data_IF_259721287829
#
_entry.id   IF_259721287829
#
_cell.length_a   1.000
_cell.length_b   1.000
_cell.length_c   1.000
_cell.angle_alpha   90.00
_cell.angle_beta   90.00
_cell.angle_gamma   90.00
#
_symmetry.space_group_name_H-M   'P 1'
#
loop_
_entity.id
_entity.type
_entity.pdbx_description
1 polymer ?
#
# COMPACT_ATOMS: atom_id res chain seq x y z
N UNK A 1 -7.80 -6.39 -14.61
CA UNK A 1 -6.61 -6.34 -14.34
C UNK A 1 -6.07 -6.54 -13.35
N UNK A 2 -4.13 -6.76 -13.59
CA UNK A 2 -3.32 -6.57 -12.64
C UNK A 2 -2.60 -5.42 -12.63
N UNK A 3 -2.00 -4.88 -13.27
CA UNK A 3 -0.89 -3.53 -13.30
C UNK A 3 -1.98 -2.65 -13.88
N UNK A 4 -1.66 -1.37 -13.50
CA UNK A 4 -1.86 -0.20 -14.54
C UNK A 4 -1.05 0.72 -15.43
N UNK A 5 -1.51 1.73 -16.13
CA UNK A 5 -0.36 2.41 -16.62
C UNK A 5 -0.74 4.14 -15.27
N UNK A 6 -1.44 4.27 -15.16
CA UNK A 6 -1.96 5.34 -14.37
C UNK A 6 -1.94 5.53 -12.63
N UNK A 7 -0.70 6.56 -12.13
CA UNK A 7 -0.91 6.38 -11.00
C UNK A 7 -1.37 7.52 -10.05
N UNK A 8 -1.64 7.33 -9.27
CA UNK A 8 -1.93 8.62 -8.53
C UNK A 8 -0.72 8.54 -7.17
N UNK A 9 -0.09 10.19 -7.05
CA UNK A 9 1.11 10.61 -5.88
C UNK A 9 0.70 12.10 -5.73
N UNK A 10 0.61 11.81 -3.98
CA UNK A 10 0.22 13.13 -3.33
C UNK A 10 1.69 13.56 -3.11
N UNK A 11 2.47 14.88 -3.47
CA UNK A 11 3.58 15.62 -3.14
C UNK A 11 3.56 16.40 -1.80
N UNK A 12 4.05 16.14 -1.53
CA UNK A 12 4.50 15.95 0.05
C UNK A 12 4.15 17.87 0.56
N UNK A 13 4.23 18.46 1.34
CA UNK A 13 4.60 20.04 1.86
C UNK A 13 5.00 20.39 3.35
N UNK A 14 5.36 18.85 4.09
CA UNK A 14 5.29 19.24 5.86
C UNK A 14 5.51 17.67 5.87
N UNK A 15 6.43 16.77 4.81
CA UNK A 15 6.55 15.39 5.71
C UNK A 15 8.17 15.75 6.44
N UNK A 16 7.52 14.82 7.77
CA UNK A 16 8.80 14.88 8.78
C UNK A 16 7.87 13.63 9.91
N UNK A 17 8.29 13.62 10.52
CA UNK A 17 8.42 12.24 11.76
C UNK A 17 7.07 12.92 12.24
N UNK A 18 5.43 11.77 12.53
CA UNK A 18 4.37 11.50 12.97
C UNK A 18 4.22 10.69 13.99
N UNK A 19 4.33 11.64 14.97
CA UNK A 19 4.26 11.11 16.62
C UNK A 19 3.00 9.99 16.88
N UNK A 20 1.76 10.68 16.16
CA UNK A 20 0.33 9.56 16.34
C UNK A 20 0.67 8.30 15.47
N UNK A 21 1.62 7.85 14.62
CA UNK A 21 2.20 6.48 13.81
C UNK A 21 3.17 6.13 14.51
N UNK A 22 4.38 6.92 14.93
CA UNK A 22 5.53 6.45 15.97
C UNK A 22 5.35 5.34 16.32
N UNK A 23 4.16 5.26 17.61
CA UNK A 23 4.03 4.11 18.46
C UNK A 23 3.88 2.58 17.46
N UNK A 24 3.51 2.67 16.39
CA UNK A 24 2.64 1.03 15.82
C UNK A 24 3.66 1.12 14.47
N UNK A 25 4.44 2.03 13.84
CA UNK A 25 5.38 2.05 12.62
C UNK A 25 6.99 1.99 13.00
N UNK A 26 7.01 0.71 13.31
CA UNK A 26 8.60 0.36 13.50
C UNK A 26 9.55 1.04 12.44
N UNK A 27 9.53 1.86 10.88
CA UNK A 27 9.98 2.50 10.31
C UNK A 27 10.21 3.37 10.54
N UNK A 28 9.81 4.25 11.00
CA UNK A 28 9.15 5.94 11.61
C UNK A 28 10.72 6.00 12.34
N UNK A 29 11.64 6.77 12.03
CA UNK A 29 12.68 7.33 13.07
C UNK A 29 12.45 8.73 13.11
N UNK A 30 12.81 9.42 14.60
CA UNK A 30 12.75 10.42 14.79
C UNK A 30 14.23 11.29 14.13
N UNK A 31 13.92 12.29 13.27
CA UNK A 31 15.54 12.21 12.61
C UNK A 31 15.73 13.88 13.27
N UNK A 32 16.93 14.04 13.83
CA UNK A 32 17.17 15.49 13.96
C UNK A 32 17.54 16.78 12.50
N UNK A 33 17.46 15.80 11.70
CA UNK A 33 17.43 16.52 10.58
C UNK A 33 16.65 17.44 10.17
N UNK A 34 16.91 19.05 10.00
CA UNK A 34 16.29 20.09 8.86
C UNK A 34 15.45 20.02 7.77
N UNK A 35 16.20 19.75 7.45
CA UNK A 35 16.34 19.32 5.64
C UNK A 35 15.71 18.03 5.35
N UNK A 36 14.68 16.95 6.25
CA UNK A 36 13.97 15.76 5.92
C UNK A 36 12.76 16.17 4.68
N UNK A 37 12.14 17.06 4.65
CA UNK A 37 10.86 17.88 3.91
C UNK A 37 11.73 18.05 2.19
N UNK A 38 12.97 18.97 2.73
CA UNK A 38 13.07 18.85 1.40
C UNK A 38 14.27 17.77 0.59
N UNK A 39 14.66 16.91 1.51
CA UNK A 39 15.18 15.86 0.96
C UNK A 39 13.88 14.59 0.38
N UNK A 40 13.04 14.31 0.92
CA UNK A 40 12.06 13.70 0.20
C UNK A 40 11.00 14.70 -0.56
N UNK A 41 11.33 15.93 -0.74
CA UNK A 41 10.80 16.17 -2.08
C UNK A 41 11.66 16.11 -3.44
N UNK A 42 12.86 15.83 -3.21
CA UNK A 42 13.53 15.83 -4.09
C UNK A 42 13.63 14.44 -4.55
N UNK A 43 13.67 13.40 -3.89
CA UNK A 43 12.99 12.07 -3.73
C UNK A 43 12.03 11.81 -4.68
N UNK A 44 10.78 12.76 -4.17
CA UNK A 44 9.11 12.26 -4.69
C UNK A 44 8.96 12.70 -6.32
N UNK A 45 10.07 14.17 -6.50
CA UNK A 45 10.17 14.67 -7.76
C UNK A 45 10.68 13.41 -8.55
N UNK A 46 12.11 13.23 -8.41
CA UNK A 46 13.03 12.58 -9.16
C UNK A 46 11.91 11.13 -9.40
N UNK A 47 11.36 10.69 -8.36
CA UNK A 47 10.83 9.28 -8.66
C UNK A 47 9.04 9.71 -9.50
N UNK A 48 8.81 10.74 -9.91
CA UNK A 48 8.02 11.08 -10.71
C UNK A 48 8.55 10.81 -12.07
N UNK A 49 9.59 12.12 -11.96
CA UNK A 49 10.09 12.07 -13.48
C UNK A 49 10.33 10.58 -14.17
N UNK A 50 11.43 9.98 -13.13
CA UNK A 50 11.51 8.66 -13.54
C UNK A 50 10.26 7.74 -13.92
N UNK A 51 9.14 7.79 -13.50
CA UNK A 51 8.02 6.96 -13.98
C UNK A 51 7.65 7.46 -14.92
N UNK A 52 7.70 8.86 -15.35
CA UNK A 52 6.80 9.85 -16.49
C UNK A 52 7.61 9.06 -17.68
N UNK A 53 9.46 9.34 -17.85
CA UNK A 53 10.47 9.06 -18.88
C UNK A 53 10.25 7.78 -19.30
N UNK A 54 9.77 7.02 -18.17
CA UNK A 54 9.21 5.53 -18.38
C UNK A 54 7.89 4.97 -19.36
N UNK A 55 7.21 6.09 -19.64
CA UNK A 55 5.58 6.22 -19.97
C UNK A 55 4.54 5.82 -18.67
N UNK A 56 4.85 5.68 -17.97
CA UNK A 56 3.67 5.78 -16.86
C UNK A 56 3.07 7.32 -16.47
N UNK A 57 1.87 7.35 -16.57
CA UNK A 57 0.56 8.29 -16.98
C UNK A 57 0.72 8.34 -15.00
N UNK A 58 1.47 9.58 -15.19
CA UNK A 58 1.52 9.77 -12.80
C UNK A 58 1.11 11.74 -12.71
N UNK A 59 -0.99 10.88 -12.34
CA UNK A 59 -1.40 12.55 -11.74
C UNK A 59 -0.67 12.83 -10.04
N UNK A 60 0.23 13.81 -10.23
CA UNK A 60 0.71 14.49 -8.84
C UNK A 60 -0.21 15.50 -8.58
N UNK A 61 -0.71 15.34 -7.07
CA UNK A 61 -1.65 16.13 -6.47
C UNK A 61 -0.92 17.11 -5.42
N UNK A 62 -0.66 18.33 -5.50
CA UNK A 62 0.21 19.24 -4.06
C UNK A 62 -1.15 18.83 -2.74
N UNK A 63 -0.14 18.54 -1.93
CA UNK A 63 -0.78 18.32 -0.65
C UNK A 63 -1.09 19.94 -0.30
N UNK A 64 -1.48 20.06 1.25
CA UNK A 64 -1.83 21.38 1.62
C UNK A 64 -1.31 21.26 3.14
N UNK A 65 -0.55 22.45 3.66
CA UNK A 65 0.12 22.87 4.84
C UNK A 65 -1.35 22.29 6.22
N UNK A 66 -2.30 22.90 5.85
CA UNK A 66 -3.31 22.90 6.61
C UNK A 66 -4.67 21.80 6.22
N UNK A 67 -4.93 21.19 6.75
CA UNK A 67 -5.00 20.25 8.25
C UNK A 67 -2.99 19.60 8.05
N UNK A 68 -2.49 19.77 9.31
CA UNK A 68 -1.40 18.97 9.33
C UNK A 68 -1.74 17.25 9.28
N UNK A 69 -1.07 16.87 7.77
CA UNK A 69 -1.16 15.29 7.71
C UNK A 69 0.17 15.12 6.94
N UNK A 70 1.39 14.79 7.43
CA UNK A 70 3.09 14.45 7.51
C UNK A 70 2.73 12.99 6.82
N UNK A 71 1.78 12.60 6.79
CA UNK A 71 1.95 11.10 6.00
C UNK A 71 0.83 10.92 4.75
N UNK A 72 0.48 12.18 4.83
CA UNK A 72 -0.54 12.36 3.40
C UNK A 72 0.39 11.80 1.74
N UNK A 73 1.57 11.58 2.08
CA UNK A 73 2.33 11.47 0.54
C UNK A 73 1.63 9.52 0.07
N UNK A 74 1.14 9.14 1.20
CA UNK A 74 0.78 7.84 1.83
C UNK A 74 -0.38 7.53 0.77
N UNK A 75 -1.55 8.23 0.02
CA UNK A 75 -2.73 7.94 -0.40
C UNK A 75 -3.41 6.56 -0.40
N UNK A 76 -2.60 5.15 -0.57
CA UNK A 76 -2.87 4.24 -0.57
C UNK A 76 -3.24 3.56 0.44
N UNK A 77 -3.18 4.32 1.50
CA UNK A 77 -3.56 3.90 3.18
C UNK A 77 -5.19 4.39 2.97
N UNK A 78 -5.71 5.40 2.82
CA UNK A 78 -7.13 5.96 2.76
C UNK A 78 -7.96 6.00 1.45
N UNK A 79 -7.17 5.43 0.41
CA UNK A 79 -8.42 5.32 -1.12
C UNK A 79 -7.68 4.41 -1.58
N UNK A 80 -8.67 3.21 -2.69
CA UNK A 80 -8.01 2.63 -3.66
C UNK A 80 -9.11 2.97 -4.84
N UNK A 81 -8.76 2.50 -5.62
CA UNK A 81 -9.66 2.78 -7.55
C UNK A 81 -9.65 1.57 -8.29
N UNK A 82 -10.90 1.23 -8.72
CA UNK A 82 -11.03 0.05 -9.23
C UNK A 82 -11.41 -0.07 -10.55
N UNK A 83 -11.08 -1.51 -11.56
CA UNK A 83 -11.00 -1.38 -13.04
C UNK A 83 -12.82 -1.24 -13.22
N UNK A 84 -13.82 -0.77 -12.67
CA UNK A 84 -15.13 -1.17 -12.43
C UNK A 84 -15.58 0.39 -12.26
N UNK A 85 -14.43 1.40 -11.76
CA UNK A 85 -14.71 2.72 -11.49
C UNK A 85 -15.45 2.96 -10.10
N UNK A 86 -15.21 1.28 -9.13
CA UNK A 86 -15.84 1.99 -7.92
C UNK A 86 -14.20 2.10 -7.03
N UNK A 87 -14.53 3.35 -6.18
CA UNK A 87 -13.80 4.13 -5.41
C UNK A 87 -14.15 3.66 -3.65
N UNK A 88 -12.79 3.33 -2.90
CA UNK A 88 -13.05 2.60 -1.40
C UNK A 88 -12.16 3.73 -0.59
N UNK A 89 -12.92 4.79 0.66
CA UNK A 89 -12.14 4.95 1.39
C UNK A 89 -12.31 4.50 2.43
N UNK A 90 -10.83 4.75 3.52
CA UNK A 90 -10.83 3.33 4.53
C UNK A 90 -10.93 4.23 5.51
N UNK A 91 -11.47 3.34 6.78
CA UNK A 91 -10.68 3.56 7.95
C UNK A 91 -9.29 3.33 8.31
N UNK A 92 -9.03 4.44 9.22
CA UNK A 92 -7.50 5.27 8.87
C UNK A 92 -7.23 4.98 10.74
N UNK A 93 -6.57 4.26 11.37
CA UNK A 93 -6.21 3.98 12.97
C UNK A 93 -5.59 5.56 13.61
N UNK A 94 -4.75 6.12 13.10
CA UNK A 94 -4.02 7.66 13.92
C UNK A 94 -5.17 8.53 13.25
N UNK A 95 -5.47 9.34 13.81
CA UNK A 95 -6.65 10.29 13.74
C UNK A 95 -6.06 11.81 12.75
N UNK A 96 -5.13 11.75 12.98
CA UNK A 96 -4.72 12.79 11.73
C UNK A 96 -4.31 12.05 10.76
N UNK A 97 -3.94 11.15 10.12
CA UNK A 97 -4.22 10.28 9.17
C UNK A 97 -5.63 10.45 8.74
N UNK A 98 -6.59 10.57 9.01
CA UNK A 98 -8.03 10.59 8.60
C UNK A 98 -8.41 11.83 8.00
N UNK A 99 -7.61 13.01 8.38
CA UNK A 99 -8.26 14.23 7.46
C UNK A 99 -7.32 14.20 6.24
N UNK A 100 -6.44 12.96 6.06
CA UNK A 100 -6.02 12.76 4.49
C UNK A 100 -6.84 12.59 3.32
N UNK A 101 -8.12 12.19 4.11
CA UNK A 101 -9.48 12.13 2.88
C UNK A 101 -9.65 13.05 2.16
N UNK A 102 -9.31 13.56 1.26
CA UNK A 102 -9.72 14.81 0.67
C UNK A 102 -10.67 14.56 -0.65
N UNK A 103 -12.12 14.60 -0.30
CA UNK A 103 -12.71 14.47 -1.79
C UNK A 103 -12.89 15.21 -3.12
N UNK A 104 -12.00 16.43 -2.88
CA UNK A 104 -11.85 16.98 -4.39
C UNK A 104 -10.57 16.44 -5.18
N UNK A 105 -9.97 15.83 -4.53
CA UNK A 105 -8.76 14.65 -5.26
C UNK A 105 -9.85 13.71 -6.08
N UNK A 106 -11.25 13.12 -5.61
CA UNK A 106 -12.05 12.51 -6.39
C UNK A 106 -12.59 13.31 -7.12
N UNK A 107 -12.71 14.67 -7.12
CA UNK A 107 -13.55 15.04 -8.69
C UNK A 107 -12.60 15.95 -9.36
N UNK A 108 -11.24 15.60 -9.15
CA UNK A 108 -10.17 15.89 -9.93
C UNK A 108 -9.84 14.99 -10.71
N UNK A 109 -9.64 13.55 -10.40
CA UNK A 109 -9.26 12.45 -11.25
C UNK A 109 -10.89 11.74 -12.02
N UNK A 110 -12.67 12.25 -11.45
CA UNK A 110 -12.94 12.50 -12.39
C UNK A 110 -13.65 13.13 -13.93
N UNK A 111 -12.66 13.92 -14.09
CA UNK A 111 -12.26 14.53 -14.99
C UNK A 111 -11.67 13.60 -16.36
N UNK A 112 -10.86 12.81 -15.61
CA UNK A 112 -10.13 11.59 -16.46
C UNK A 112 -10.70 10.21 -16.54
N UNK A 113 -11.43 10.35 -15.42
CA UNK A 113 -11.63 8.33 -14.64
C UNK A 113 -12.80 8.63 -14.72
N UNK A 114 -13.89 7.27 -15.25
CA UNK A 114 -14.94 6.82 -14.44
C UNK A 114 -14.55 6.46 -12.72
N UNK A 115 -15.53 7.49 -11.84
CA UNK A 115 -15.80 7.44 -10.82
C UNK A 115 -17.47 6.38 -11.21
N UNK A 116 -17.67 5.83 -10.64
CA UNK A 116 -19.22 5.05 -10.59
C UNK A 116 -19.70 4.82 -9.25
N UNK A 117 -19.19 4.63 -8.42
CA UNK A 117 -19.55 5.03 -7.22
C UNK A 117 -18.42 4.41 -5.84
N UNK A 118 -18.74 5.04 -4.88
CA UNK A 118 -18.13 5.83 -3.82
C UNK A 118 -18.35 4.54 -2.80
N UNK A 119 -17.81 3.98 -1.75
CA UNK A 119 -17.47 2.75 -0.95
C UNK A 119 -16.99 3.43 0.02
N UNK A 120 -17.60 4.19 0.75
CA UNK A 120 -17.31 4.88 2.28
C UNK A 120 -17.26 3.84 3.63
N UNK A 121 -16.23 3.20 3.75
CA UNK A 121 -15.62 2.42 4.73
C UNK A 121 -15.22 3.32 5.87
N UNK A 122 -14.86 4.57 6.13
CA UNK A 122 -14.97 5.58 7.13
C UNK A 122 -14.92 5.71 8.24
N UNK A 123 -16.97 5.02 8.03
CA UNK A 123 -17.81 5.04 9.50
C UNK A 123 -17.44 3.68 10.47
N UNK A 124 -16.32 2.70 10.28
CA UNK A 124 -16.09 2.18 10.77
C UNK A 124 -14.94 2.61 12.18
N UNK A 125 -14.32 3.80 11.80
CA UNK A 125 -13.65 4.57 12.61
C UNK A 125 -14.52 5.19 14.02
N UNK A 126 -15.77 4.95 14.21
CA UNK A 126 -17.31 5.60 15.25
C UNK A 126 -16.89 4.03 15.82
N UNK A 127 -16.37 3.07 15.16
CA UNK A 127 -16.25 1.45 16.30
C UNK A 127 -14.81 1.36 16.76
N UNK A 128 -14.09 2.57 16.33
CA UNK A 128 -12.32 2.28 16.13
C UNK A 128 -12.03 0.46 15.82
N UNK A 129 -12.69 0.16 14.62
CA UNK A 129 -12.18 -1.10 13.44
C UNK A 129 -11.22 0.00 12.22
N UNK A 130 -10.28 -0.61 12.01
CA UNK A 130 -9.67 0.35 10.98
C UNK A 130 -9.02 -0.94 9.79
N UNK A 131 -8.79 -0.27 8.77
CA UNK A 131 -8.39 -0.57 7.41
C UNK A 131 -7.69 0.13 6.64
N UNK A 132 -5.98 0.15 6.70
CA UNK A 132 -5.68 1.61 6.07
C UNK A 132 -5.46 1.12 4.49
N UNK A 133 -6.61 0.35 3.76
CA UNK A 133 -6.32 0.80 2.79
C UNK A 133 -5.16 -0.22 1.92
N UNK A 134 -4.75 0.11 0.80
CA UNK A 134 -3.17 -1.14 0.10
C UNK A 134 -2.29 -1.18 0.61
N UNK A 135 -2.33 0.01 1.76
CA UNK A 135 -1.15 -0.40 3.21
C UNK A 135 -1.40 -2.27 3.54
N UNK A 136 -2.39 -1.97 4.30
CA UNK A 136 -3.18 -3.31 4.93
C UNK A 136 -3.54 -4.24 4.68
N UNK A 137 -3.89 -4.43 2.91
CA UNK A 137 -3.94 -5.29 1.84
C UNK A 137 -3.26 -5.43 0.54
N UNK A 138 -3.07 -6.38 0.26
CA UNK A 138 -2.38 -6.88 -1.28
C UNK A 138 -3.33 -7.63 -1.59
N UNK A 139 -3.59 -6.75 -3.24
CA UNK A 139 -4.53 -7.67 -3.72
C UNK A 139 -4.16 -8.00 -5.20
N UNK A 140 -4.38 -9.55 -5.29
CA UNK A 140 -4.77 -10.26 -6.56
C UNK A 140 -5.67 -9.50 -7.51
N UNK A 141 -5.57 -8.93 -8.00
CA UNK A 141 -6.75 -8.32 -8.62
C UNK A 141 -7.42 -9.24 -9.85
N UNK A 142 -6.39 -10.08 -10.43
CA UNK A 142 -6.69 -10.81 -11.34
C UNK A 142 -7.62 -12.61 -11.34
N UNK A 143 -7.18 -12.48 -9.82
CA UNK A 143 -7.88 -14.19 -9.75
C UNK A 143 -8.95 -13.41 -8.08
N UNK A 144 -8.90 -12.24 -7.98
CA UNK A 144 -9.83 -11.81 -6.94
C UNK A 144 -9.60 -12.25 -6.14
N UNK A 145 -8.04 -12.41 -5.00
CA UNK A 145 -7.95 -12.40 -3.65
C UNK A 145 -7.47 -11.16 -3.35
N UNK A 146 -7.43 -10.79 -1.77
CA UNK A 146 -6.94 -10.49 -0.94
C UNK A 146 -6.41 -10.66 0.40
N UNK A 147 -5.37 -10.14 0.17
CA UNK A 147 -4.43 -10.81 1.39
C UNK A 147 -3.83 -10.02 2.29
N UNK A 148 -4.37 -9.78 3.70
CA UNK A 148 -4.35 -9.38 4.94
C UNK A 148 -3.20 -9.78 5.98
N UNK A 149 -2.20 -9.16 6.52
CA UNK A 149 -1.55 -9.32 7.65
C UNK A 149 -2.44 -8.66 8.91
N UNK A 150 -2.88 -8.95 9.96
CA UNK A 150 -3.88 -8.65 10.83
C UNK A 150 -2.93 -7.61 11.70
N UNK A 151 -3.52 -6.74 12.18
CA UNK A 151 -2.40 -5.59 12.73
C UNK A 151 -3.27 -4.56 13.68
N UNK A 152 -3.28 -3.61 14.41
CA UNK A 152 -3.72 -2.66 15.04
C UNK A 152 -4.27 -1.21 14.08
N UNK A 153 -4.15 -2.00 12.39
CA UNK A 153 -4.67 -0.79 11.40
C UNK A 153 -5.25 -1.65 10.30
N UNK A 154 -5.44 -3.32 10.92
CA UNK A 154 -5.88 -3.82 9.54
C UNK A 154 -7.00 -4.86 10.51
N UNK A 155 -8.13 -5.01 10.81
CA UNK A 155 -9.22 -5.68 11.02
C UNK A 155 -10.10 -6.41 10.38
N UNK A 156 -10.61 -7.59 10.53
CA UNK A 156 -10.94 -8.74 10.16
C UNK A 156 -12.63 -7.96 9.38
N UNK A 157 -13.25 -7.39 10.28
CA UNK A 157 -14.60 -6.95 9.86
C UNK A 157 -14.48 -5.92 8.94
N UNK A 158 -13.75 -5.17 8.82
CA UNK A 158 -13.67 -4.28 7.68
C UNK A 158 -13.00 -4.82 6.49
N UNK A 159 -12.06 -5.71 6.28
CA UNK A 159 -11.21 -6.45 5.28
C UNK A 159 -12.50 -7.35 4.85
N UNK A 160 -12.86 -8.43 5.54
CA UNK A 160 -14.20 -8.91 5.38
C UNK A 160 -15.60 -8.24 4.23
N UNK A 161 -15.98 -6.95 4.84
CA UNK A 161 -16.46 -6.42 4.00
C UNK A 161 -16.12 -5.27 3.04
N UNK A 162 -15.28 -4.99 3.21
CA UNK A 162 -14.12 -4.40 1.44
C UNK A 162 -14.11 -5.72 0.81
N UNK A 163 -13.60 -6.78 1.40
CA UNK A 163 -13.82 -8.46 0.24
C UNK A 163 -15.34 -8.32 -0.26
N UNK A 164 -16.46 -8.19 0.79
CA UNK A 164 -17.79 -8.86 0.07
C UNK A 164 -17.75 -7.41 -0.81
N UNK A 165 -17.80 -6.52 -0.72
CA UNK A 165 -18.19 -5.07 -1.77
C UNK A 165 -17.37 -4.95 -3.41
N UNK A 166 -15.89 -5.89 -2.82
CA UNK A 166 -15.65 -5.59 -3.92
C UNK A 166 -14.79 -7.11 -5.05
N UNK A 167 -16.07 -8.18 -4.54
CA UNK A 167 -15.94 -9.43 -4.76
C UNK A 167 -14.37 -9.95 -4.87
N UNK A 168 -13.83 -9.53 -3.85
CA UNK A 168 -12.71 -10.65 -3.63
C UNK A 168 -12.90 -11.90 -2.49
N UNK A 169 -12.05 -12.78 -2.90
CA UNK A 169 -11.89 -13.68 -1.61
C UNK A 169 -10.90 -13.09 -0.58
N UNK A 170 -11.69 -13.43 0.65
CA UNK A 170 -10.60 -12.60 1.83
C UNK A 170 -9.18 -14.52 2.17
N UNK A 171 -7.96 -13.61 2.38
CA UNK A 171 -6.54 -14.76 3.04
C UNK A 171 -6.24 -13.80 4.28
N UNK A 172 -6.97 -14.22 5.18
CA UNK A 172 -5.80 -13.07 6.63
C UNK A 172 -4.90 -14.04 7.37
N UNK A 173 -4.13 -13.97 7.99
CA UNK A 173 -3.29 -14.63 8.74
C UNK A 173 -2.56 -12.90 9.91
N UNK A 174 -1.67 -13.57 10.42
CA UNK A 174 -1.05 -13.10 11.37
C UNK A 174 0.48 -12.73 10.91
N UNK A 175 1.79 -11.75 10.95
CA UNK A 175 2.82 -11.95 10.53
C UNK A 175 3.51 -11.07 11.71
N UNK A 176 5.00 -11.35 11.77
CA UNK A 176 5.55 -10.37 13.01
C UNK A 176 7.08 -10.30 12.00
N UNK A 177 8.03 -9.12 12.36
CA UNK A 177 9.20 -8.99 12.30
C UNK A 177 10.16 -9.84 12.97
N UNK A 178 11.45 -10.04 12.54
CA UNK A 178 12.60 -10.67 13.30
C UNK A 178 12.93 -10.39 14.79
N UNK A 179 11.99 -9.15 15.33
CA UNK A 179 11.80 -9.23 16.81
C UNK A 179 10.79 -9.90 17.56
N UNK A 180 9.95 -10.01 16.64
CA UNK A 180 8.54 -11.06 16.56
C UNK A 180 7.42 -9.61 17.15
N UNK A 181 7.91 -8.40 16.62
CA UNK A 181 6.77 -7.38 16.54
C UNK A 181 5.98 -7.09 15.45
N UNK A 182 4.77 -7.15 15.88
CA UNK A 182 3.48 -7.29 14.65
C UNK A 182 3.85 -6.63 13.34
N UNK A 183 3.75 -6.70 12.62
CA UNK A 183 3.74 -6.19 11.11
C UNK A 183 2.71 -5.64 10.43
N UNK A 184 2.79 -3.85 11.00
CA UNK A 184 1.38 -3.00 10.76
C UNK A 184 0.87 -2.97 9.60
N UNK A 185 1.42 -3.36 8.59
CA UNK A 185 0.80 -3.20 7.41
C UNK A 185 1.22 -4.38 5.96
N UNK A 186 0.71 -5.08 5.05
CA UNK A 186 0.81 -6.39 4.46
C UNK A 186 1.91 -6.02 3.18
N UNK A 187 1.48 -4.92 2.81
CA UNK A 187 2.39 -4.58 1.86
C UNK A 187 4.13 -4.37 1.79
N UNK A 188 4.29 -4.15 3.15
CA UNK A 188 5.93 -4.26 3.64
C UNK A 188 6.48 -5.35 3.72
N UNK A 189 5.62 -6.61 3.70
CA UNK A 189 6.23 -8.25 3.31
C UNK A 189 5.73 -8.90 2.24
N UNK A 190 5.10 -7.88 1.50
CA UNK A 190 4.12 -8.95 0.19
C UNK A 190 3.66 -7.77 -0.90
N UNK A 191 3.92 -8.32 -2.02
CA UNK A 191 4.00 -7.81 -3.37
C UNK A 191 2.80 -8.35 -4.33
N UNK A 192 2.09 -8.96 -5.18
CA UNK A 192 1.49 -9.24 -6.36
C UNK A 192 1.71 -8.80 -7.69
N UNK A 193 2.49 -9.00 -8.77
CA UNK A 193 2.34 -8.88 -10.05
C UNK A 193 1.73 -10.12 -11.23
N UNK A 194 1.82 -9.85 -11.93
CA UNK A 194 0.71 -10.61 -13.32
C UNK A 194 1.09 -11.87 -12.78
N UNK A 195 2.54 -12.38 -12.59
CA UNK A 195 3.19 -13.55 -12.81
C UNK A 195 3.82 -13.51 -11.79
N UNK A 196 4.11 -13.15 -10.72
CA UNK A 196 4.82 -13.61 -9.61
C UNK A 196 4.37 -13.00 -8.69
N UNK A 197 4.43 -13.52 -7.09
CA UNK A 197 3.96 -12.91 -5.66
C UNK A 197 5.45 -12.75 -5.31
N UNK A 198 5.89 -11.52 -4.89
CA UNK A 198 6.84 -11.45 -3.46
C UNK A 198 6.60 -11.33 -2.19
N UNK A 199 6.79 -12.34 -1.32
CA UNK A 199 6.33 -12.57 0.34
C UNK A 199 7.73 -13.11 1.06
N UNK A 200 7.54 -12.20 2.43
CA UNK A 200 8.41 -13.17 3.56
C UNK A 200 7.82 -13.83 4.19
N UNK A 201 7.57 -15.37 4.11
CA UNK A 201 6.77 -16.11 4.07
C UNK A 201 7.17 -16.48 5.97
N UNK A 202 8.65 -16.41 6.42
CA UNK A 202 9.21 -16.71 7.66
C UNK A 202 8.38 -15.44 8.36
N UNK A 203 7.97 -13.99 8.07
CA UNK A 203 7.09 -13.55 9.19
C UNK A 203 6.05 -14.16 9.38
N UNK A 204 5.51 -14.67 8.73
CA UNK A 204 3.99 -15.85 9.41
C UNK A 204 4.46 -17.43 10.11
N UNK A 205 4.50 -17.07 11.85
CA UNK A 205 4.79 -18.09 12.33
C UNK A 205 3.97 -18.84 12.09
N UNK A 206 2.69 -18.71 12.01
CA UNK A 206 2.02 -19.68 12.35
C UNK A 206 1.90 -20.62 10.88
N UNK A 207 2.41 -21.97 10.99
CA UNK A 207 3.12 -23.30 10.02
C UNK A 207 1.10 -23.42 9.00
N UNK A 208 0.29 -22.98 9.68
CA UNK A 208 -1.24 -23.30 9.19
C UNK A 208 -1.55 -22.40 8.11
N UNK A 209 -1.44 -20.87 8.82
CA UNK A 209 -1.43 -20.06 8.05
C UNK A 209 -0.17 -19.80 6.85
N UNK A 210 0.71 -20.03 7.03
CA UNK A 210 1.49 -19.34 6.41
C UNK A 210 1.59 -20.99 4.97
N UNK A 211 1.12 -22.15 5.02
CA UNK A 211 0.98 -23.46 4.20
C UNK A 211 -0.60 -22.08 3.78
N UNK A 212 -1.43 -22.13 4.30
CA UNK A 212 -2.56 -21.39 3.66
C UNK A 212 -2.20 -20.35 2.83
N UNK A 213 -1.71 -19.31 3.07
CA UNK A 213 -1.06 -18.04 2.00
C UNK A 213 -0.25 -18.95 1.15
N UNK A 214 0.32 -19.75 1.27
CA UNK A 214 1.53 -20.72 0.17
C UNK A 214 0.64 -21.04 -0.98
N UNK A 215 -0.53 -21.95 -0.18
CA UNK A 215 -1.65 -22.33 -1.52
C UNK A 215 -2.17 -21.76 -1.94
N UNK A 216 -3.11 -20.63 -1.36
CA UNK A 216 -3.58 -19.49 -1.75
C UNK A 216 -2.85 -18.89 -2.97
N UNK A 217 -1.55 -18.65 -3.03
CA UNK A 217 -0.85 -18.38 -4.08
C UNK A 217 -0.24 -19.10 -5.36
N UNK A 218 -0.43 -20.31 -4.41
CA UNK A 218 0.50 -21.55 -5.85
C UNK A 218 -1.07 -21.73 -6.62
N UNK A 219 -2.15 -21.39 -5.72
CA UNK A 219 -3.33 -21.80 -6.80
C UNK A 219 -3.81 -20.86 -8.24
N UNK A 220 -3.15 -19.53 -7.65
CA UNK A 220 -3.23 -18.37 -8.91
C UNK A 220 -2.30 -18.99 -10.17
N UNK A 221 -0.90 -19.91 -10.32
CA UNK A 221 -0.16 -19.82 -11.23
C UNK A 221 0.80 -19.14 -11.09
N UNK A 222 0.89 -18.51 -9.99
CA UNK A 222 2.01 -17.07 -9.83
C UNK A 222 3.51 -17.99 -9.29
N UNK A 223 4.84 -17.63 -10.21
CA UNK A 223 5.47 -17.77 -9.30
C UNK A 223 6.04 -16.84 -7.94
N UNK A 224 5.87 -17.82 -6.59
CA UNK A 224 6.62 -17.52 -5.48
C UNK A 224 8.01 -17.24 -5.06
N UNK A 225 8.38 -15.83 -5.19
CA UNK A 225 9.88 -15.30 -4.95
C UNK A 225 9.68 -15.02 -3.16
N UNK A 226 10.48 -15.51 -2.70
CA UNK A 226 10.16 -15.98 -1.05
C UNK A 226 11.41 -14.73 -1.04
N UNK A 227 11.15 -13.66 0.11
CA UNK A 227 12.39 -12.79 0.51
C UNK A 227 12.69 -13.14 2.35
N UNK A 228 13.54 -12.46 2.10
CA UNK A 228 14.40 -12.29 3.93
C UNK A 228 13.71 -11.84 4.60
N UNK A 229 14.14 -11.51 5.94
CA UNK A 229 13.53 -10.37 6.96
C UNK A 229 14.47 -9.07 6.47
N UNK A 230 15.47 -9.89 6.00
CA UNK A 230 16.52 -8.24 5.91
C UNK A 230 15.89 -7.73 4.49
N UNK A 231 16.14 -8.35 3.52
CA UNK A 231 14.95 -8.14 2.77
C UNK A 231 13.69 -7.28 2.72
N UNK A 232 13.15 -7.69 3.25
CA UNK A 232 11.97 -7.13 3.54
C UNK A 232 11.72 -5.83 4.71
N UNK A 233 13.03 -5.70 5.51
CA UNK A 233 13.03 -4.52 6.02
C UNK A 233 13.73 -3.41 5.27
N UNK A 234 14.47 -3.66 3.90
CA UNK A 234 14.78 -3.05 2.73
C UNK A 234 13.68 -2.77 1.74
N UNK A 235 12.55 -3.13 2.38
CA UNK A 235 11.08 -2.79 1.68
C UNK A 235 11.18 -3.58 0.34
N UNK A 236 11.89 -5.06 0.26
CA UNK A 236 11.38 -5.80 -0.74
C UNK A 236 9.99 -6.33 -0.89
N UNK A 237 9.38 -6.44 -0.16
CA UNK A 237 7.89 -6.48 0.04
C UNK A 237 7.23 -5.65 -0.85
N UNK A 238 7.66 -3.79 -0.87
CA UNK A 238 6.72 -3.08 -0.69
C UNK A 238 7.28 -2.55 -2.44
N UNK A 239 7.10 -3.42 -3.10
CA UNK A 239 7.44 -3.12 -4.92
C UNK A 239 6.06 -3.11 -5.90
N UNK A 240 5.99 -2.53 -7.35
CA UNK A 240 4.72 -1.88 -7.63
C UNK A 240 5.36 -2.44 -9.06
N UNK A 241 4.89 -3.28 -9.60
CA UNK A 241 4.14 -3.49 -10.95
C UNK A 241 3.09 -2.63 -11.63
N UNK A 242 3.85 -1.73 -12.52
CA UNK A 242 2.98 -1.34 -13.53
C UNK A 242 3.37 -1.50 -15.10
N UNK A 243 2.36 -1.35 -15.93
CA UNK A 243 2.68 -1.03 -17.44
C UNK A 243 3.05 0.74 -18.20
N UNK A 244 3.89 0.58 -18.53
CA UNK A 244 3.75 1.92 -19.94
C UNK A 244 2.77 2.22 -20.40
N UNK A 245 2.94 3.13 -21.98
CA UNK A 245 1.79 3.64 -22.38
C UNK A 245 2.18 2.50 -23.79
N UNK A 246 3.49 1.90 -23.63
CA UNK A 246 3.79 0.63 -24.78
C UNK A 246 3.32 -0.65 -24.30
N UNK A 247 2.44 -0.82 -23.05
CA UNK A 247 1.76 -1.94 -22.51
C UNK A 247 3.20 -3.17 -21.89
N UNK A 248 4.45 -2.28 -22.04
CA UNK A 248 5.98 -3.22 -21.06
C UNK A 248 5.58 -3.02 -19.70
N UNK A 249 5.63 -4.19 -19.13
CA UNK A 249 5.53 -4.20 -17.33
C UNK A 249 6.75 -4.24 -17.14
N UNK A 250 6.40 -3.16 -16.16
CA UNK A 250 7.83 -2.18 -15.26
C UNK A 250 7.42 -2.91 -14.08
N UNK A 251 8.24 -3.09 -13.33
CA UNK A 251 8.51 -3.59 -11.61
C UNK A 251 9.27 -2.57 -11.03
N UNK A 252 8.65 -1.95 -10.13
CA UNK A 252 8.95 -0.31 -10.04
C UNK A 252 9.47 -0.90 -7.85
N UNK A 253 10.33 0.15 -7.50
CA UNK A 253 11.00 -0.24 -6.25
C UNK A 253 12.09 0.70 -6.05
N UNK A 254 12.19 1.13 -4.66
CA UNK A 254 13.24 1.66 -4.11
C UNK A 254 14.69 1.07 -4.50
N UNK A 255 15.79 2.10 -4.42
CA UNK A 255 17.18 1.63 -4.57
C UNK A 255 17.17 -0.04 -3.29
N UNK A 256 17.11 0.80 -2.06
CA UNK A 256 17.17 0.01 -0.81
C UNK A 256 16.82 -1.54 -0.81
N UNK A 257 15.63 -1.43 -1.54
CA UNK A 257 14.59 -3.03 -1.90
C UNK A 257 15.52 -3.18 -2.94
N UNK A 258 16.18 -2.77 -4.39
CA UNK A 258 17.18 -3.50 -4.88
C UNK A 258 18.52 -3.64 -4.84
N UNK A 259 19.08 -3.22 -3.92
CA UNK A 259 20.34 -3.41 -3.44
C UNK A 259 20.19 -5.06 -2.25
N UNK A 260 19.13 -4.78 -1.78
CA UNK A 260 19.13 -6.30 -0.63
C UNK A 260 18.77 -7.47 -1.51
N UNK A 261 18.12 -7.23 -2.78
CA UNK A 261 17.86 -8.57 -3.63
C UNK A 261 19.51 -9.48 -4.48
N UNK A 262 19.24 -10.39 -3.78
CA UNK A 262 20.85 -11.05 -4.14
C UNK A 262 20.42 -12.27 -4.38
N UNK A 263 19.60 -13.23 -5.12
CA UNK A 263 19.14 -13.90 -5.74
C UNK A 263 17.87 -14.03 -6.58
#
# INVERSE_FOLDING_TARGET
MQTTSHILMIRPVDFKFNEQTAGNNKFQQASEQSDVQQQALQEFDGFVDMLRSNGVDVTVIDDTLEPATPDSIFPNNWVSFHEDGAVFLYPMFSENRRLERRNEILKTLERNFEISHINDLSFYEGRNIFLEGTGSMVLDRANKIAYACLSVRTEVEAFNNFCQLAGYKSVIFNAVDSTNYPIYHTNVMMCIGDKFAVICLDSIPNLYERDFVQRALSLTGKEIIKISFDQMNHFAGNMLQVKNDKDESLLVMSEQAFKALNE
#
